data_IF_530919264519
#
_entry.id   IF_530919264519
#
_cell.length_a   1.000
_cell.length_b   1.000
_cell.length_c   1.000
_cell.angle_alpha   90.00
_cell.angle_beta   90.00
_cell.angle_gamma   90.00
#
_symmetry.space_group_name_H-M   'P 1'
#
loop_
_entity.id
_entity.type
_entity.pdbx_description
1 polymer ?
#
# COMPACT_ATOMS: atom_id res chain seq x y z
N UNK A 1 -14.24 -7.56 12.89
CA UNK A 1 -12.72 -7.72 12.55
C UNK A 1 -12.09 -6.09 13.53
N UNK A 2 -10.46 -6.58 14.14
CA UNK A 2 -10.05 -5.09 14.61
C UNK A 2 -9.88 -3.81 13.87
N UNK A 3 -10.74 -3.00 13.80
CA UNK A 3 -10.92 -1.90 12.31
C UNK A 3 -10.03 -0.66 12.91
N UNK A 4 -10.13 -0.87 14.19
CA UNK A 4 -8.95 0.48 15.06
C UNK A 4 -7.70 -0.33 15.78
N UNK A 5 -6.35 0.91 15.54
CA UNK A 5 -5.01 0.40 16.67
C UNK A 5 -5.73 1.51 17.64
N UNK A 6 -5.16 1.99 18.92
CA UNK A 6 -5.09 2.91 19.35
C UNK A 6 -3.50 3.66 19.58
N UNK A 7 -3.52 4.82 19.41
CA UNK A 7 -2.03 5.36 19.82
C UNK A 7 -1.44 5.21 21.01
N UNK A 8 -0.10 4.63 21.63
CA UNK A 8 0.21 4.63 22.56
C UNK A 8 0.76 5.74 23.46
N UNK A 9 -0.03 7.34 23.09
CA UNK A 9 0.93 8.63 23.56
C UNK A 9 -0.46 9.22 23.82
N UNK A 10 -1.36 8.86 23.00
CA UNK A 10 -2.98 9.92 23.18
C UNK A 10 -3.63 8.88 23.15
N UNK A 11 -3.69 7.91 22.99
CA UNK A 11 -5.36 6.80 22.77
C UNK A 11 -6.10 6.90 21.62
N UNK A 12 -5.72 7.76 20.53
CA UNK A 12 -6.66 8.41 19.50
C UNK A 12 -6.54 7.26 18.51
N UNK A 13 -8.05 7.24 18.35
CA UNK A 13 -8.14 5.67 17.15
C UNK A 13 -7.63 5.88 16.00
N UNK A 14 -6.86 5.18 15.52
CA UNK A 14 -6.18 5.02 14.47
C UNK A 14 -6.83 3.39 13.14
N UNK A 15 -7.82 4.39 11.83
CA UNK A 15 -8.15 3.36 11.48
C UNK A 15 -7.37 2.65 10.23
N UNK A 16 -7.77 2.08 9.17
CA UNK A 16 -7.65 1.52 8.16
C UNK A 16 -7.67 2.83 7.29
N UNK A 17 -7.73 3.57 7.47
CA UNK A 17 -7.97 4.86 6.29
C UNK A 17 -7.06 5.69 6.45
N UNK A 18 -6.83 5.94 7.80
CA UNK A 18 -5.57 7.14 8.21
C UNK A 18 -4.04 6.31 7.80
N UNK A 19 -3.98 4.73 7.49
CA UNK A 19 -2.92 4.27 7.10
C UNK A 19 -2.99 4.32 5.66
N UNK A 20 -4.15 4.37 5.00
CA UNK A 20 -3.37 4.33 3.32
C UNK A 20 -4.26 5.48 2.91
N UNK A 21 -3.98 6.84 4.13
CA UNK A 21 -3.75 8.16 3.59
C UNK A 21 -2.10 8.34 3.74
N UNK A 22 -1.48 7.35 4.44
CA UNK A 22 -0.42 8.09 4.56
C UNK A 22 0.80 8.59 3.20
N UNK A 23 1.34 9.95 3.55
CA UNK A 23 2.30 10.20 2.60
C UNK A 23 3.37 9.52 2.27
N UNK A 24 4.19 8.84 3.52
CA UNK A 24 5.18 7.45 3.41
C UNK A 24 4.95 6.63 4.21
N UNK A 25 5.45 5.54 3.68
CA UNK A 25 5.24 4.26 3.98
C UNK A 25 5.95 3.81 5.50
N UNK A 26 7.11 4.09 5.75
CA UNK A 26 8.07 4.62 6.86
C UNK A 26 7.85 5.18 7.38
N UNK A 27 7.09 6.35 7.42
CA UNK A 27 7.58 7.24 8.57
C UNK A 27 5.70 7.54 8.85
N UNK A 28 5.50 6.88 10.07
CA UNK A 28 4.14 7.07 10.69
C UNK A 28 4.15 8.16 11.54
N UNK A 29 3.52 8.95 11.39
CA UNK A 29 2.52 9.71 12.35
C UNK A 29 1.31 9.30 13.37
N UNK A 30 1.07 10.23 13.71
CA UNK A 30 -0.25 9.92 14.65
C UNK A 30 -1.34 11.06 13.90
N UNK A 31 -2.26 10.46 13.11
CA UNK A 31 -2.85 11.64 13.01
C UNK A 31 -3.63 13.01 14.43
N UNK A 32 -3.70 12.56 15.33
CA UNK A 32 -4.02 12.73 16.14
C UNK A 32 -2.63 13.46 17.00
N UNK A 33 -1.97 13.27 17.72
CA UNK A 33 -0.80 14.10 18.20
C UNK A 33 0.43 14.38 17.60
N UNK A 34 0.10 13.98 16.28
CA UNK A 34 1.44 14.02 15.99
C UNK A 34 2.90 13.09 15.86
N UNK A 35 2.81 12.56 16.82
CA UNK A 35 4.04 11.85 17.64
C UNK A 35 4.67 10.31 16.52
N UNK A 36 5.95 10.47 16.17
CA UNK A 36 6.26 9.66 15.24
C UNK A 36 6.06 8.31 15.75
N UNK A 37 5.50 7.46 15.61
CA UNK A 37 5.20 5.78 15.85
C UNK A 37 6.15 5.06 14.74
N UNK A 38 6.72 3.64 15.50
CA UNK A 38 7.34 2.68 14.27
C UNK A 38 6.45 1.36 14.99
N UNK A 39 5.98 0.76 13.68
CA UNK A 39 5.23 -0.48 13.90
C UNK A 39 6.81 -1.37 13.57
N UNK A 40 6.72 -2.01 14.39
CA UNK A 40 7.86 -3.51 14.75
C UNK A 40 7.19 -4.63 14.07
N UNK A 41 6.38 -5.45 14.56
CA UNK A 41 5.77 -6.52 14.14
C UNK A 41 5.68 -6.98 12.70
N UNK A 42 4.47 -6.13 12.17
CA UNK A 42 4.29 -6.45 10.75
C UNK A 42 5.01 -5.87 9.64
N UNK A 43 5.09 -4.73 9.78
CA UNK A 43 5.82 -3.92 8.84
C UNK A 43 7.21 -4.62 7.92
N UNK A 44 7.64 -5.86 8.75
CA UNK A 44 8.92 -6.77 7.74
C UNK A 44 8.43 -7.31 7.08
N UNK A 45 7.25 -8.09 7.05
CA UNK A 45 6.04 -8.44 6.48
C UNK A 45 5.48 -7.90 5.01
N UNK A 46 4.63 -6.98 5.19
CA UNK A 46 4.34 -5.77 4.73
C UNK A 46 5.21 -5.24 3.62
N UNK A 47 6.39 -5.34 3.75
CA UNK A 47 7.80 -5.00 3.26
C UNK A 47 8.23 -5.53 2.08
N UNK A 48 8.26 -7.28 2.78
CA UNK A 48 8.36 -8.36 1.78
C UNK A 48 7.13 -8.62 0.91
N UNK A 49 6.47 -8.61 1.52
CA UNK A 49 5.06 -8.35 0.41
C UNK A 49 5.09 -7.40 -0.83
N UNK A 50 5.12 -6.40 -0.13
CA UNK A 50 6.24 -5.31 -1.38
C UNK A 50 6.86 -5.83 -2.22
N UNK A 51 7.64 -6.32 -1.63
CA UNK A 51 9.14 -6.63 -2.96
C UNK A 51 9.16 -7.82 -3.86
N UNK A 52 7.46 -8.67 -3.45
CA UNK A 52 7.38 -9.50 -4.07
C UNK A 52 5.98 -8.96 -5.08
N UNK A 53 5.17 -8.28 -4.99
CA UNK A 53 4.08 -7.70 -5.54
C UNK A 53 4.71 -6.49 -6.75
N UNK A 54 5.22 -5.84 -6.12
CA UNK A 54 5.78 -4.85 -7.21
C UNK A 54 6.15 -5.40 -8.92
N UNK A 55 7.50 -6.44 -8.63
CA UNK A 55 7.80 -7.09 -9.77
C UNK A 55 6.72 -7.46 -10.40
N UNK A 56 5.78 -8.23 -9.63
CA UNK A 56 4.41 -9.10 -10.42
C UNK A 56 4.31 -8.10 -11.19
N UNK A 57 3.19 -6.55 -10.61
CA UNK A 57 2.85 -5.44 -11.02
C UNK A 57 3.64 -4.90 -12.19
N UNK A 58 4.62 -5.07 -12.54
CA UNK A 58 5.47 -4.80 -13.51
C UNK A 58 5.61 -6.05 -14.61
N UNK A 59 5.60 -7.07 -14.58
CA UNK A 59 5.17 -8.03 -15.17
C UNK A 59 3.78 -8.00 -15.75
N UNK A 60 2.73 -7.95 -15.27
CA UNK A 60 1.77 -8.22 -15.79
C UNK A 60 0.75 -6.91 -16.64
N UNK A 61 1.84 -5.43 -16.23
CA UNK A 61 1.44 -4.09 -16.80
C UNK A 61 2.26 -4.52 -18.61
N UNK A 62 3.25 -4.87 -18.09
CA UNK A 62 4.40 -5.26 -19.54
C UNK A 62 3.25 -6.52 -20.63
N UNK A 63 3.21 -7.41 -19.58
CA UNK A 63 2.53 -8.34 -20.63
C UNK A 63 1.18 -8.19 -21.06
N UNK A 64 0.21 -7.39 -20.29
CA UNK A 64 -0.85 -6.24 -21.20
C UNK A 64 -1.01 -5.67 -21.82
N UNK A 65 0.50 -5.10 -22.32
CA UNK A 65 1.17 -3.81 -23.30
C UNK A 65 1.17 -4.85 -24.38
N UNK A 66 2.13 -5.66 -23.93
CA UNK A 66 2.80 -6.65 -25.25
C UNK A 66 1.34 -7.29 -25.88
N UNK A 67 0.35 -8.01 -25.05
CA UNK A 67 -1.15 -8.54 -25.92
C UNK A 67 -1.76 -7.27 -26.54
N UNK A 68 -1.84 -6.06 -25.85
CA UNK A 68 -2.79 -5.33 -26.32
C UNK A 68 -2.14 -4.57 -28.00
N UNK A 69 -1.00 -4.12 -27.81
CA UNK A 69 -0.17 -4.07 -29.11
C UNK A 69 0.05 -5.07 -30.16
N UNK A 70 -0.17 -6.57 -29.70
CA UNK A 70 -0.77 -7.15 -30.95
C UNK A 70 -2.27 -6.75 -31.85
N UNK A 71 -3.38 -6.24 -31.17
CA UNK A 71 -4.38 -5.97 -31.45
C UNK A 71 -4.50 -4.59 -32.51
N UNK A 72 -3.86 -3.62 -31.51
CA UNK A 72 -3.79 -2.11 -31.59
C UNK A 72 -2.40 -1.64 -31.52
N UNK A 73 -1.73 -1.44 -32.83
CA UNK A 73 -0.59 -0.84 -33.26
C UNK A 73 -0.35 1.07 -32.16
N UNK A 74 -0.90 1.63 -32.20
CA UNK A 74 -1.12 2.56 -31.35
C UNK A 74 -0.83 2.65 -29.63
N UNK A 75 -0.79 1.54 -29.07
CA UNK A 75 -0.68 0.94 -28.26
C UNK A 75 0.86 1.25 -27.51
N UNK A 76 1.68 0.80 -28.84
CA UNK A 76 2.83 1.03 -29.22
C UNK A 76 3.41 2.35 -27.91
N UNK A 77 3.15 3.17 -28.46
CA UNK A 77 3.61 4.61 -27.97
C UNK A 77 3.07 5.21 -26.55
N UNK A 78 1.95 4.18 -26.02
CA UNK A 78 1.27 4.43 -25.17
C UNK A 78 2.39 3.96 -23.68
N UNK A 79 3.09 5.13 -22.91
CA UNK A 79 3.70 4.42 -21.76
C UNK A 79 3.03 3.55 -20.74
N UNK A 80 3.49 2.71 -20.54
CA UNK A 80 3.30 1.44 -19.27
C UNK A 80 2.78 1.94 -18.61
N UNK A 81 2.79 2.96 -17.54
CA UNK A 81 2.10 3.99 -16.09
C UNK A 81 0.74 3.86 -16.54
N UNK A 82 0.57 4.40 -17.75
CA UNK A 82 -1.32 4.42 -18.08
C UNK A 82 -1.87 2.99 -18.10
N UNK A 83 -1.07 2.03 -18.97
CA UNK A 83 -1.88 0.94 -18.76
C UNK A 83 -2.16 0.48 -17.80
N UNK A 84 -0.66 0.34 -16.64
CA UNK A 84 -0.70 0.24 -15.30
C UNK A 84 -1.80 0.66 -14.66
N UNK A 85 -2.24 1.90 -14.84
CA UNK A 85 -3.08 2.92 -14.19
C UNK A 85 -4.39 2.03 -15.00
N UNK A 86 -5.22 1.84 -16.28
CA UNK A 86 -6.54 1.10 -16.17
C UNK A 86 -6.47 -0.03 -16.03
N UNK A 87 -5.47 -0.56 -16.12
CA UNK A 87 -5.48 -2.47 -15.87
C UNK A 87 -5.22 -3.06 -14.68
N UNK A 88 -4.04 -2.49 -13.56
CA UNK A 88 -3.25 -2.85 -12.57
C UNK A 88 -4.02 -2.31 -11.32
N UNK A 89 -4.46 -0.56 -11.38
CA UNK A 89 -4.76 0.13 -10.29
C UNK A 89 -6.32 -0.93 -9.36
N UNK A 90 -7.15 -1.14 -10.33
CA UNK A 90 -8.31 -1.49 -9.24
C UNK A 90 -7.41 -2.76 -8.45
N UNK A 91 -6.63 -3.53 -8.89
CA UNK A 91 -6.02 -4.68 -8.43
C UNK A 91 -4.83 -4.42 -7.25
N UNK A 92 -4.33 -3.11 -7.36
CA UNK A 92 -3.04 -2.54 -6.00
C UNK A 92 -4.06 -1.86 -5.46
N UNK A 93 -5.17 -1.44 -5.26
CA UNK A 93 -6.15 -0.39 -4.62
C UNK A 93 -6.37 -1.57 -3.74
N UNK A 94 -6.89 -3.12 -4.07
CA UNK A 94 -7.67 -4.01 -3.01
C UNK A 94 -6.45 -4.63 -2.15
N UNK A 95 -4.63 -4.25 -2.97
CA UNK A 95 -3.62 -4.61 -2.24
C UNK A 95 -3.29 -4.27 -1.25
N UNK A 96 -3.59 -2.16 -0.91
CA UNK A 96 -3.46 -1.35 -0.18
C UNK A 96 -4.30 -1.43 1.20
N UNK A 97 -5.84 -1.98 0.37
CA UNK A 97 -6.60 -1.82 1.48
C UNK A 97 -6.35 -3.33 2.23
N UNK A 98 -6.06 -4.10 1.76
CA UNK A 98 -5.48 -5.49 2.32
C UNK A 98 -4.35 -5.40 3.55
N UNK A 99 -3.36 -4.75 3.08
CA UNK A 99 -2.61 -4.63 3.85
C UNK A 99 -2.78 -3.46 5.20
N UNK A 100 -3.72 -2.68 4.79
CA UNK A 100 -3.77 -1.54 5.97
C UNK A 100 -4.53 -2.24 6.86
N UNK A 101 -5.47 -3.16 6.44
CA UNK A 101 -6.32 -3.82 7.52
C UNK A 101 -5.33 -4.90 8.14
N UNK A 102 -4.48 -5.42 7.30
CA UNK A 102 -3.42 -6.11 8.10
C UNK A 102 -2.67 -5.79 9.31
N UNK A 103 -2.38 -4.05 9.06
CA UNK A 103 -1.66 -3.67 9.88
C UNK A 103 -2.25 -3.21 10.75
N UNK A 104 -3.99 -2.58 10.84
CA UNK A 104 -4.60 -2.88 12.22
C UNK A 104 -4.49 -3.79 12.73
N UNK A 105 -5.22 -5.32 12.79
CA UNK A 105 -5.39 -5.87 12.69
C UNK A 105 -4.31 -6.57 13.94
N UNK A 106 -2.83 -6.60 13.22
CA UNK A 106 -1.51 -7.30 13.42
C UNK A 106 -0.69 -6.65 14.22
N UNK A 107 -0.17 -5.19 13.66
CA UNK A 107 0.50 -4.34 13.85
C UNK A 107 0.91 -4.32 15.63
N UNK A 108 2.01 -3.59 15.70
CA UNK A 108 2.27 -2.94 17.37
C UNK A 108 2.74 -1.84 16.95
N UNK A 109 2.20 -0.45 17.86
CA UNK A 109 2.49 0.89 17.60
C UNK A 109 3.38 1.17 18.88
N UNK A 110 4.63 1.49 18.25
CA UNK A 110 5.45 1.98 19.18
C UNK A 110 5.71 3.90 19.08
N UNK A 111 5.92 4.30 20.63
CA UNK A 111 6.54 6.23 19.93
C UNK A 111 7.98 5.45 19.42
N UNK A 112 8.32 6.24 18.20
CA UNK A 112 9.51 6.30 17.67
C UNK A 112 10.53 7.26 18.86
N UNK A 113 11.28 7.13 19.81
CA UNK A 113 12.47 8.18 20.93
C UNK A 113 13.41 8.22 19.50
#
# INVERSE_FOLDING_TARGET
>A
MKEIIECPQCEGNITAQHIIDLPHPFSFRCPHCKVKLKEMRITPCLILAAICIIPLFIMIGESIKELLVKYFSIIDDVPTVLIFFLFCYPLYYLYEKYNAILFIKYGLLKVKS
#
